data_IF_353794137979
#
_entry.id   IF_353794137979
#
_cell.length_a   1.000
_cell.length_b   1.000
_cell.length_c   1.000
_cell.angle_alpha   90.00
_cell.angle_beta   90.00
_cell.angle_gamma   90.00
#
_symmetry.space_group_name_H-M   'P 1'
#
loop_
_entity.id
_entity.type
_entity.pdbx_description
1 polymer ?
#
# COMPACT_ATOMS: atom_id res chain seq x y z
N UNK A 1 -13.04 21.42 -12.52
CA UNK A 1 -11.56 20.80 -12.07
C UNK A 1 -10.82 20.78 -13.67
N UNK A 2 -9.90 20.97 -13.95
CA UNK A 2 -8.72 20.08 -14.77
C UNK A 2 -8.85 18.66 -14.78
N UNK A 3 -9.32 18.28 -16.06
CA UNK A 3 -9.36 16.44 -15.54
C UNK A 3 -7.31 16.17 -16.15
N UNK A 4 -6.78 16.18 -15.80
CA UNK A 4 -5.38 16.13 -16.94
C UNK A 4 -5.29 14.55 -16.41
N UNK A 5 -4.10 13.82 -17.29
CA UNK A 5 -4.48 12.65 -17.77
C UNK A 5 -3.84 11.72 -16.40
N UNK A 6 -2.70 12.25 -15.97
CA UNK A 6 -2.66 11.81 -14.48
C UNK A 6 -4.22 11.40 -13.33
N UNK A 7 -4.87 12.72 -13.14
CA UNK A 7 -5.92 12.28 -12.47
C UNK A 7 -7.17 11.64 -12.81
N UNK A 8 -7.00 11.49 -13.99
CA UNK A 8 -8.04 10.60 -14.63
C UNK A 8 -7.46 9.16 -14.98
N UNK A 9 -5.90 8.62 -14.98
CA UNK A 9 -5.83 7.37 -14.33
C UNK A 9 -6.09 7.16 -12.52
N UNK A 10 -5.65 8.24 -11.62
CA UNK A 10 -6.01 7.63 -10.38
C UNK A 10 -7.46 7.48 -9.96
N UNK A 11 -8.70 8.39 -10.75
CA UNK A 11 -9.62 8.18 -10.70
C UNK A 11 -9.88 6.82 -11.24
N UNK A 12 -9.78 6.11 -12.04
CA UNK A 12 -9.58 4.72 -12.58
C UNK A 12 -9.46 4.09 -11.74
N UNK A 13 -8.20 4.61 -11.18
CA UNK A 13 -8.11 3.13 -10.20
C UNK A 13 -9.13 2.91 -8.86
N UNK A 14 -9.41 3.50 -8.02
CA UNK A 14 -10.50 4.35 -7.47
C UNK A 14 -11.27 3.27 -7.79
N UNK A 15 -11.91 3.94 -9.12
CA UNK A 15 -12.91 2.63 -9.38
C UNK A 15 -12.86 1.16 -9.87
N UNK A 16 -11.57 0.89 -9.87
CA UNK A 16 -11.30 -0.26 -10.07
C UNK A 16 -11.46 -1.19 -9.09
N UNK A 17 -11.69 -0.24 -7.57
CA UNK A 17 -11.57 -1.09 -6.65
C UNK A 17 -12.69 -1.95 -5.89
N UNK A 18 -14.01 -1.51 -6.61
CA UNK A 18 -14.97 -2.09 -6.49
C UNK A 18 -15.46 -3.18 -7.58
N UNK A 19 -14.41 -2.58 -8.70
CA UNK A 19 -14.61 -4.07 -10.03
C UNK A 19 -13.62 -5.53 -9.42
N UNK A 20 -12.81 -4.97 -8.51
CA UNK A 20 -11.75 -6.00 -8.38
C UNK A 20 -12.81 -6.62 -6.96
N UNK A 21 -13.59 -6.25 -6.31
CA UNK A 21 -14.03 -6.49 -4.97
C UNK A 21 -15.14 -7.82 -6.06
N UNK A 22 -16.05 -7.29 -6.86
CA UNK A 22 -16.62 -7.88 -7.21
C UNK A 22 -16.59 -9.13 -8.34
N UNK A 23 -15.03 -9.27 -8.59
CA UNK A 23 -14.06 -9.71 -9.65
C UNK A 23 -13.82 -11.03 -8.18
N UNK A 24 -13.43 -10.73 -7.17
CA UNK A 24 -13.15 -11.51 -6.13
C UNK A 24 -14.13 -12.45 -5.51
N UNK A 25 -15.36 -12.25 -5.29
CA UNK A 25 -16.33 -12.85 -4.86
C UNK A 25 -17.05 -13.56 -6.12
N UNK A 26 -16.66 -13.62 -7.45
CA UNK A 26 -17.39 -14.63 -8.44
C UNK A 26 -17.07 -15.89 -8.05
N UNK A 27 -18.42 -16.83 -8.20
CA UNK A 27 -18.16 -18.20 -8.04
C UNK A 27 -17.52 -19.06 -8.93
N UNK A 28 -16.64 -18.60 -9.74
CA UNK A 28 -15.53 -18.82 -11.00
C UNK A 28 -13.95 -19.44 -10.34
N UNK A 29 -13.64 -20.15 -11.24
CA UNK A 29 -12.17 -20.58 -10.84
C UNK A 29 -11.74 -19.35 -11.59
N UNK A 30 -11.75 -18.93 -12.70
CA UNK A 30 -11.04 -17.70 -13.29
C UNK A 30 -10.95 -16.06 -12.21
N UNK A 31 -11.92 -15.94 -11.71
CA UNK A 31 -12.40 -15.16 -10.71
C UNK A 31 -10.99 -14.32 -10.30
N UNK A 32 -10.31 -15.87 -9.45
CA UNK A 32 -8.92 -15.34 -8.61
C UNK A 32 -7.95 -14.92 -9.59
N UNK A 33 -7.59 -15.18 -10.40
CA UNK A 33 -7.04 -14.83 -11.59
C UNK A 33 -7.34 -13.49 -12.28
N UNK A 34 -8.72 -12.73 -12.29
CA UNK A 34 -9.27 -11.97 -13.01
C UNK A 34 -8.65 -10.84 -12.20
N UNK A 35 -9.36 -11.03 -10.66
CA UNK A 35 -9.10 -10.26 -9.60
C UNK A 35 -7.39 -9.65 -9.37
N UNK A 36 -6.50 -10.71 -9.45
CA UNK A 36 -5.13 -10.51 -9.47
C UNK A 36 -4.76 -9.23 -10.38
N UNK A 37 -5.19 -10.06 -11.81
CA UNK A 37 -4.76 -9.48 -13.05
C UNK A 37 -5.36 -7.67 -12.90
N UNK A 38 -6.72 -7.33 -12.20
CA UNK A 38 -7.13 -6.25 -12.03
C UNK A 38 -6.16 -5.13 -10.82
N UNK A 39 -5.60 -6.27 -9.89
CA UNK A 39 -5.31 -5.62 -8.52
C UNK A 39 -3.45 -4.91 -9.50
N UNK A 40 -2.91 -6.02 -10.15
CA UNK A 40 -1.90 -6.14 -11.01
C UNK A 40 -1.61 -4.73 -11.73
N UNK A 41 -2.71 -4.83 -12.42
CA UNK A 41 -3.27 -3.74 -13.64
C UNK A 41 -3.33 -1.95 -12.85
N UNK A 42 -4.00 -2.30 -11.78
CA UNK A 42 -3.90 -1.01 -10.65
C UNK A 42 -2.63 -0.76 -10.52
N UNK A 43 -1.87 -1.65 -9.70
CA UNK A 43 -0.37 -1.55 -9.17
C UNK A 43 0.67 -0.68 -10.51
N UNK A 44 0.28 -1.50 -11.56
CA UNK A 44 1.34 -0.59 -12.84
C UNK A 44 0.83 0.79 -12.98
N UNK A 45 -0.42 1.21 -12.85
CA UNK A 45 -0.84 2.12 -13.73
C UNK A 45 -0.32 3.06 -12.31
N UNK A 46 -0.03 3.22 -11.22
CA UNK A 46 0.04 4.00 -10.32
C UNK A 46 1.57 4.11 -10.93
N UNK A 47 2.50 3.37 -11.08
CA UNK A 47 3.83 3.61 -11.23
C UNK A 47 3.86 4.61 -12.63
N UNK A 48 2.66 4.35 -13.79
CA UNK A 48 2.80 4.92 -14.48
C UNK A 48 2.18 6.21 -14.59
N UNK A 49 1.21 6.56 -13.83
CA UNK A 49 1.04 7.97 -13.30
C UNK A 49 1.58 8.94 -12.81
N UNK A 50 2.76 8.42 -11.76
CA UNK A 50 4.14 8.92 -11.27
C UNK A 50 4.94 9.34 -12.05
N UNK A 51 4.98 8.39 -13.03
CA UNK A 51 6.02 9.15 -14.51
C UNK A 51 5.42 9.40 -14.99
N UNK A 52 4.20 9.90 -15.65
CA UNK A 52 3.78 10.67 -16.44
C UNK A 52 3.85 12.04 -16.16
N UNK A 53 3.06 11.88 -14.66
CA UNK A 53 3.37 13.43 -13.71
C UNK A 53 4.08 14.44 -13.76
N UNK A 54 5.64 13.36 -13.59
CA UNK A 54 7.35 14.16 -13.64
C UNK A 54 7.21 14.16 -14.82
N UNK A 55 6.77 13.56 -16.18
CA UNK A 55 7.51 14.19 -17.38
C UNK A 55 6.94 15.31 -18.12
N UNK A 56 5.57 15.53 -17.80
CA UNK A 56 4.48 15.99 -18.33
C UNK A 56 4.12 17.60 -17.11
N UNK A 57 5.01 17.68 -16.58
CA UNK A 57 5.00 18.58 -15.20
C UNK A 57 3.17 19.12 -14.90
N UNK A 58 2.54 17.85 -14.87
CA UNK A 58 1.24 18.24 -14.44
C UNK A 58 0.52 17.58 -13.22
N UNK A 59 1.26 17.91 -12.38
CA UNK A 59 0.85 17.88 -10.86
C UNK A 59 0.17 18.74 -10.58
N UNK A 60 -0.96 18.24 -9.65
CA UNK A 60 -2.34 19.09 -9.79
C UNK A 60 -2.48 18.66 -8.02
N UNK A 61 -3.11 19.77 -7.21
CA UNK A 61 -3.16 19.17 -5.66
C UNK A 61 -4.23 18.22 -5.19
N UNK A 62 -5.02 18.16 -6.14
CA UNK A 62 -5.89 16.70 -6.10
C UNK A 62 -5.70 15.08 -6.76
N UNK A 63 -5.43 15.64 -7.53
CA UNK A 63 -4.01 14.25 -7.95
C UNK A 63 -2.90 13.85 -6.17
N UNK A 64 -2.32 15.05 -6.53
CA UNK A 64 -1.43 14.85 -4.99
C UNK A 64 -1.91 14.14 -3.55
N UNK A 65 -3.12 14.29 -3.74
CA UNK A 65 -3.98 14.18 -2.22
C UNK A 65 -4.52 12.69 -2.60
N UNK A 66 -4.98 12.04 -3.77
CA UNK A 66 -6.03 11.55 -4.39
C UNK A 66 -4.58 9.61 -4.66
N UNK A 67 -4.00 10.02 -5.45
CA UNK A 67 -3.17 8.99 -5.63
C UNK A 67 -2.60 8.27 -4.26
N UNK A 68 -2.10 8.81 -3.22
CA UNK A 68 -1.64 8.29 -2.03
C UNK A 68 -2.67 7.36 -0.94
N UNK A 69 -4.33 8.33 -1.19
CA UNK A 69 -5.21 7.59 -0.73
C UNK A 69 -5.70 6.14 -1.49
N UNK A 70 -5.70 6.25 -3.50
CA UNK A 70 -6.17 5.38 -4.24
C UNK A 70 -5.38 3.48 -3.56
N UNK A 71 -3.70 3.98 -4.04
CA UNK A 71 -2.95 3.48 -3.62
C UNK A 71 -2.50 2.60 -2.28
N UNK A 72 -3.11 3.28 -1.05
CA UNK A 72 -3.22 2.45 0.53
C UNK A 72 -4.82 1.72 0.60
N UNK A 73 -5.76 2.12 -0.41
CA UNK A 73 -6.77 1.56 -0.30
C UNK A 73 -6.94 0.18 -1.34
N UNK A 74 -6.52 0.33 -2.69
CA UNK A 74 -5.90 -0.79 -2.89
C UNK A 74 -5.80 -2.29 -2.16
N UNK A 75 -4.32 -1.55 -1.52
CA UNK A 75 -3.75 -2.24 -0.73
C UNK A 75 -4.55 -3.45 0.46
N UNK A 76 -5.28 -2.17 0.57
CA UNK A 76 -6.23 -2.55 2.39
C UNK A 76 -7.06 -2.96 1.78
N UNK A 77 -7.85 -3.24 1.11
CA UNK A 77 -8.66 -4.14 0.29
C UNK A 77 -8.46 -5.24 0.11
N UNK A 78 -6.89 -5.41 -0.12
CA UNK A 78 -6.72 -6.50 -1.01
C UNK A 78 -6.39 -7.42 0.06
N UNK A 79 -5.73 -6.46 1.27
CA UNK A 79 -5.84 -7.42 2.55
C UNK A 79 -6.72 -8.15 3.49
N UNK A 80 -7.51 -7.24 2.98
CA UNK A 80 -9.11 -7.56 4.15
C UNK A 80 -9.59 -9.32 3.39
N UNK A 81 -9.35 -8.95 2.04
CA UNK A 81 -10.60 -9.81 0.62
C UNK A 81 -9.17 -11.04 1.29
N UNK A 82 -7.87 -11.36 1.20
CA UNK A 82 -7.54 -12.20 1.57
C UNK A 82 -7.50 -12.84 2.85
N UNK A 83 -7.51 -12.09 3.85
CA UNK A 83 -7.66 -12.53 5.21
C UNK A 83 -8.88 -12.84 5.35
N UNK A 84 -10.12 -12.67 4.86
CA UNK A 84 -11.41 -13.31 4.77
C UNK A 84 -11.46 -14.64 3.92
N UNK A 85 -11.10 -14.50 2.81
CA UNK A 85 -11.09 -15.87 1.93
C UNK A 85 -10.05 -17.02 2.91
N UNK A 86 -8.90 -16.71 3.36
CA UNK A 86 -7.79 -17.49 4.00
C UNK A 86 -7.89 -17.99 5.35
N UNK A 87 -8.84 -17.12 6.12
CA UNK A 87 -9.34 -17.08 7.32
C UNK A 87 -8.12 -17.70 8.20
N UNK A 88 -7.03 -17.53 8.27
CA UNK A 88 -6.03 -18.05 9.38
C UNK A 88 -4.92 -16.92 9.84
N UNK A 89 -4.69 -16.92 10.73
CA UNK A 89 -3.57 -16.03 11.71
C UNK A 89 -2.37 -15.57 10.22
N UNK A 90 -2.17 -16.76 10.61
CA UNK A 90 -0.72 -16.70 9.34
C UNK A 90 -0.69 -15.40 8.40
N UNK A 91 -2.08 -15.44 7.76
CA UNK A 91 -2.51 -14.21 6.75
C UNK A 91 -2.71 -12.86 8.07
N UNK A 92 -3.65 -13.24 8.76
CA UNK A 92 -4.38 -11.98 9.09
C UNK A 92 -3.13 -10.99 10.24
N UNK A 93 -1.97 -11.57 10.67
CA UNK A 93 -1.21 -10.72 11.27
C UNK A 93 -0.38 -9.89 10.98
N UNK A 94 0.36 -10.17 9.27
CA UNK A 94 1.82 -9.51 8.17
C UNK A 94 -0.03 -8.65 8.02
N UNK A 95 -1.21 -8.67 7.47
CA UNK A 95 -1.82 -7.77 7.29
C UNK A 95 -2.23 -6.84 8.28
N UNK A 96 -2.24 -7.37 9.32
CA UNK A 96 -2.62 -6.13 10.31
C UNK A 96 -1.54 -5.25 10.76
N UNK A 97 -0.45 -6.01 10.85
CA UNK A 97 0.79 -4.96 10.64
C UNK A 97 0.87 -4.06 9.07
N UNK A 98 0.97 -4.32 8.05
CA UNK A 98 1.02 -3.98 7.42
C UNK A 98 -0.37 -2.66 7.16
N UNK A 99 -1.67 -2.63 7.36
CA UNK A 99 -2.20 -2.05 7.40
C UNK A 99 -2.30 -1.00 8.69
N UNK A 100 -1.87 -1.56 10.16
CA UNK A 100 -1.75 -0.93 10.93
C UNK A 100 -0.17 0.45 10.53
N UNK A 101 0.24 0.42 10.39
CA UNK A 101 1.75 0.59 9.90
C UNK A 101 1.23 1.86 9.00
N UNK A 102 0.60 1.49 8.12
CA UNK A 102 0.11 2.96 6.60
C UNK A 102 -0.44 4.17 7.56
N UNK A 103 -1.37 3.15 8.51
CA UNK A 103 -1.87 4.47 9.29
C UNK A 103 -1.00 4.87 9.99
N UNK A 104 -0.57 4.74 11.10
CA UNK A 104 0.78 5.09 12.14
C UNK A 104 1.82 6.23 10.83
N UNK A 105 2.46 6.03 10.47
CA UNK A 105 3.29 6.07 9.05
C UNK A 105 2.74 7.47 8.89
N UNK A 106 1.63 7.51 8.19
CA UNK A 106 0.65 8.54 7.40
C UNK A 106 0.52 9.67 8.38
N UNK A 107 -0.61 9.14 9.56
CA UNK A 107 -0.25 9.94 10.86
C UNK A 107 0.74 11.15 11.48
N UNK A 108 1.76 10.01 10.94
CA UNK A 108 3.02 11.02 11.90
C UNK A 108 3.29 11.65 10.68
N UNK A 109 4.03 11.41 9.38
CA UNK A 109 4.26 12.03 8.42
C UNK A 109 3.34 13.59 8.20
N UNK A 110 2.00 13.32 8.23
CA UNK A 110 0.92 14.81 8.17
C UNK A 110 1.62 15.39 9.74
N UNK A 111 1.82 14.44 10.95
CA UNK A 111 1.81 15.60 12.08
C UNK A 111 2.99 16.42 11.92
N UNK A 112 4.35 15.58 11.26
CA UNK A 112 5.42 16.04 11.25
C UNK A 112 6.06 17.27 10.10
N UNK A 113 5.00 17.57 9.18
CA UNK A 113 4.83 18.06 8.11
C UNK A 113 4.11 19.53 9.22
N UNK A 114 3.10 19.06 9.77
CA UNK A 114 2.59 20.35 10.39
C UNK A 114 3.79 21.25 11.22
N UNK A 115 4.74 20.32 11.90
CA UNK A 115 5.44 21.24 12.81
C UNK A 115 6.92 21.53 11.54
N UNK A 116 6.47 21.67 10.66
CA UNK A 116 7.60 21.91 9.19
C UNK A 116 8.91 21.04 9.50
N UNK A 117 8.83 20.31 9.52
CA UNK A 117 10.03 18.96 9.74
C UNK A 117 10.02 17.84 8.84
N UNK A 118 9.17 17.88 7.59
CA UNK A 118 9.41 17.35 6.40
C UNK A 118 10.26 16.80 6.05
N UNK A 119 12.09 17.19 6.13
CA UNK A 119 12.57 16.93 5.61
C UNK A 119 13.87 15.49 6.01
N UNK A 120 13.12 15.07 7.51
CA UNK A 120 14.21 14.42 7.84
C UNK A 120 14.10 12.83 7.80
N UNK A 121 13.14 12.39 7.18
CA UNK A 121 12.47 10.66 7.09
C UNK A 121 12.71 10.38 5.68
N UNK A 122 14.25 10.77 5.44
CA UNK A 122 14.55 9.98 3.98
C UNK A 122 13.50 8.79 3.36
N UNK A 123 14.21 8.62 2.15
CA UNK A 123 13.25 7.00 1.64
C UNK A 123 14.41 6.14 1.80
N UNK A 124 14.87 5.07 2.51
CA UNK A 124 15.60 4.08 2.24
C UNK A 124 15.68 3.26 0.94
N UNK A 125 16.37 2.83 0.48
CA UNK A 125 16.36 1.92 -0.36
C UNK A 125 15.78 0.43 -0.10
N UNK A 126 15.60 0.01 1.40
CA UNK A 126 14.86 -0.99 1.92
C UNK A 126 13.33 -0.61 2.01
N UNK A 127 12.90 0.78 1.64
CA UNK A 127 11.36 0.40 1.05
C UNK A 127 11.24 0.09 -0.26
N UNK A 128 11.78 0.44 -0.73
CA UNK A 128 11.77 -0.40 -2.43
C UNK A 128 11.30 -1.93 -2.24
N UNK A 129 12.33 -2.38 -1.62
CA UNK A 129 12.08 -4.25 -1.28
C UNK A 129 11.26 -4.58 -0.60
N UNK A 130 10.77 -3.83 0.18
CA UNK A 130 9.62 -4.13 0.82
C UNK A 130 8.34 -3.66 0.08
N UNK A 131 8.46 -3.18 -0.61
CA UNK A 131 6.85 -2.66 -1.39
C UNK A 131 7.09 -3.92 -2.23
N UNK A 132 8.11 -3.80 -3.32
CA UNK A 132 8.15 -5.18 -4.24
C UNK A 132 7.54 -6.35 -3.92
N UNK A 133 8.29 -6.77 -2.65
CA UNK A 133 7.91 -8.28 -1.72
C UNK A 133 6.46 -8.40 -1.30
N UNK A 134 5.89 -7.26 -1.20
CA UNK A 134 4.37 -7.04 -0.26
C UNK A 134 3.67 -7.11 -1.64
N UNK A 135 3.47 -6.15 -2.61
CA UNK A 135 2.95 -6.24 -4.38
C UNK A 135 3.07 -7.90 -5.00
N UNK A 136 4.51 -8.32 -4.94
CA UNK A 136 4.19 -9.98 -5.34
C UNK A 136 3.51 -10.52 -4.46
N UNK A 137 3.59 -10.71 -3.27
CA UNK A 137 2.92 -11.68 -2.09
C UNK A 137 1.47 -11.53 -2.35
N UNK A 138 0.25 -10.17 -2.38
CA UNK A 138 -0.43 -9.89 -2.65
C UNK A 138 -1.08 -10.51 -4.16
N UNK A 139 -0.06 -10.68 -5.17
CA UNK A 139 -0.74 -11.15 -6.62
C UNK A 139 -0.84 -12.23 -6.84
N UNK A 140 0.34 -13.00 -5.96
CA UNK A 140 0.41 -14.76 -5.99
C UNK A 140 -0.68 -14.98 -5.27
N UNK A 141 -1.16 -14.32 -4.02
CA UNK A 141 -2.81 -15.05 -3.10
C UNK A 141 -3.63 -14.55 -3.68
N UNK A 142 -3.43 -13.62 -4.57
CA UNK A 142 -5.09 -13.14 -5.20
C UNK A 142 -5.20 -13.83 -6.43
N UNK A 143 -4.05 -14.44 -6.70
CA UNK A 143 -4.13 -15.70 -8.05
C UNK A 143 -4.56 -16.95 -7.84
N UNK A 144 -4.04 -17.14 -6.77
CA UNK A 144 -4.86 -18.63 -6.04
C UNK A 144 -5.54 -18.62 -5.16
N UNK A 145 -6.64 -20.08 -5.63
CA UNK A 145 -7.61 -20.01 -4.27
C UNK A 145 -6.53 -20.11 -3.18
N UNK A 146 -7.59 -20.14 -1.87
CA UNK A 146 -7.14 -20.58 -0.71
C UNK A 146 -6.57 -21.87 -0.19
N UNK A 147 -5.73 -22.89 -1.25
CA UNK A 147 -5.50 -24.07 -0.50
C UNK A 147 -3.64 -23.92 -0.90
N UNK A 148 -3.64 -25.29 0.19
CA UNK A 148 -1.98 -25.40 0.68
C UNK A 148 -1.40 -25.88 -0.46
N UNK A 149 -1.39 -24.62 -1.24
CA UNK A 149 -0.05 -24.82 -2.44
C UNK A 149 0.98 -24.26 -2.06
N UNK A 150 2.34 -24.52 -3.62
CA UNK A 150 3.76 -23.86 -3.43
C UNK A 150 3.09 -22.48 -3.58
N UNK A 151 2.59 -21.75 -4.47
CA UNK A 151 2.37 -20.67 -4.76
C UNK A 151 1.71 -19.93 -4.14
N UNK A 152 0.48 -20.27 -2.85
CA UNK A 152 0.36 -19.84 -1.80
C UNK A 152 1.16 -19.81 -0.42
N UNK A 153 1.78 -20.84 -0.58
CA UNK A 153 3.21 -20.69 0.73
C UNK A 153 4.02 -19.88 0.62
N UNK A 154 4.52 -19.70 -0.72
CA UNK A 154 5.27 -17.96 -0.86
C UNK A 154 4.86 -17.03 -0.93
N UNK A 155 3.37 -16.93 -1.05
CA UNK A 155 2.95 -15.55 -0.88
C UNK A 155 2.86 -15.40 0.36
N UNK A 156 2.64 -16.57 1.45
CA UNK A 156 2.66 -16.14 2.66
C UNK A 156 4.14 -16.13 3.61
N UNK A 157 4.94 -16.26 2.87
CA UNK A 157 6.71 -16.31 2.80
C UNK A 157 7.22 -14.71 2.77
N UNK A 158 6.90 -14.47 1.55
CA UNK A 158 6.78 -13.17 0.97
C UNK A 158 5.91 -12.28 1.68
N UNK A 159 4.98 -12.18 1.95
CA UNK A 159 4.19 -11.42 2.76
C UNK A 159 4.92 -11.21 3.93
N UNK A 160 4.89 -12.18 4.79
CA UNK A 160 5.84 -12.16 6.60
C UNK A 160 7.01 -11.42 6.13
N UNK A 161 7.67 -11.49 4.90
CA UNK A 161 8.95 -10.82 4.96
C UNK A 161 8.38 -9.09 4.96
N UNK A 162 8.32 -9.08 4.02
CA UNK A 162 7.57 -7.59 4.04
C UNK A 162 6.50 -6.96 5.20
N UNK A 163 5.91 -7.93 5.72
CA UNK A 163 5.81 -7.72 7.38
C UNK A 163 7.09 -7.27 7.89
N UNK A 164 7.54 -8.16 8.16
CA UNK A 164 9.06 -7.79 8.84
C UNK A 164 9.89 -6.48 8.47
N UNK A 165 10.22 -6.48 7.49
CA UNK A 165 10.76 -4.82 6.76
C UNK A 165 9.93 -3.97 7.00
N UNK A 166 8.58 -4.07 7.12
CA UNK A 166 7.63 -2.99 7.52
C UNK A 166 7.95 -2.48 8.95
N UNK A 167 7.64 -3.52 9.81
CA UNK A 167 8.15 -2.72 11.05
C UNK A 167 9.43 -2.51 11.90
N UNK A 168 10.39 -2.82 10.70
CA UNK A 168 11.93 -2.37 10.64
C UNK A 168 11.69 -0.81 10.66
N UNK A 169 11.18 -0.59 9.58
CA UNK A 169 11.01 0.55 8.72
C UNK A 169 10.91 1.43 9.89
N UNK A 170 9.15 1.12 10.01
CA UNK A 170 8.17 1.80 11.04
C UNK A 170 9.40 2.47 12.34
N UNK A 171 10.19 1.37 13.04
CA UNK A 171 10.89 1.66 14.22
C UNK A 171 11.79 2.78 13.73
N UNK A 172 12.89 2.88 12.50
CA UNK A 172 13.74 3.79 12.32
C UNK A 172 12.57 4.77 12.14
N UNK A 173 11.37 4.95 11.61
CA UNK A 173 10.71 6.03 11.38
C UNK A 173 10.44 7.17 12.75
N UNK A 174 9.90 6.44 13.56
CA UNK A 174 9.69 6.26 14.91
C UNK A 174 10.13 6.84 15.94
N UNK A 175 12.01 6.51 15.92
CA UNK A 175 13.43 7.13 16.12
C UNK A 175 13.82 8.39 15.42
N UNK A 176 13.57 8.39 14.40
CA UNK A 176 13.94 9.93 13.85
C UNK A 176 13.40 11.02 14.32
N UNK A 177 11.27 10.58 14.33
CA UNK A 177 10.79 11.17 14.90
C UNK A 177 11.13 11.74 16.15
N UNK A 178 11.27 11.09 16.94
CA UNK A 178 11.44 10.94 18.60
C UNK A 178 12.12 11.86 19.18
N UNK A 179 13.03 12.85 18.61
CA UNK A 179 13.23 14.18 19.23
C UNK A 179 12.50 15.39 19.30
N UNK A 180 11.54 14.99 18.26
CA UNK A 180 10.55 16.25 18.13
C UNK A 180 8.79 15.71 18.53
N UNK A 181 9.00 14.49 19.27
CA UNK A 181 8.12 13.79 20.37
C UNK A 181 8.17 14.25 21.81
N UNK A 182 9.78 14.72 22.20
CA UNK A 182 9.68 15.07 23.62
C UNK A 182 9.30 16.68 23.94
N UNK A 183 8.08 17.29 24.44
CA UNK A 183 8.53 18.60 25.03
C UNK A 183 9.89 18.85 25.09
N UNK A 184 9.57 20.48 23.96
CA UNK A 184 10.90 21.25 24.91
C UNK A 184 10.39 21.59 25.89
N UNK A 185 11.82 21.80 26.53
CA UNK A 185 11.63 21.84 28.39
C UNK A 185 12.26 23.43 28.55
N UNK A 186 11.66 24.41 27.67
CA UNK A 186 12.26 25.65 27.93
C UNK A 186 10.91 25.89 27.40
N UNK A 187 10.36 26.41 28.78
CA UNK A 187 9.63 27.74 28.79
C UNK A 187 9.46 28.06 30.66
N UNK A 188 10.09 28.76 31.20
CA UNK A 188 10.96 29.23 32.22
C UNK A 188 11.26 30.48 32.53
#
# INVERSE_FOLDING_TARGET
MPMNIPNLITVLRVLLIPIFILLFYLPYHWSYMAASSVFALAAATDWLDGYLARRLEQSTPFGAFLDPVADKLMVAVALVLLVQAHANFWLTLPAAVIIGREIVISALREWMAELGARAQVAVSNLGKWKTAAQMVALIILLANAPAFTFWVVLGYVLLMIAAGLTLWSMVQYLRAAWPHLRPTTEEK
#
